data_IF_116135549274
#
_entry.id   IF_116135549274
#
_cell.length_a   1.000
_cell.length_b   1.000
_cell.length_c   1.000
_cell.angle_alpha   90.00
_cell.angle_beta   90.00
_cell.angle_gamma   90.00
#
_symmetry.space_group_name_H-M   'P 1'
#
loop_
_entity.id
_entity.type
_entity.pdbx_description
1 polymer ?
#
# COMPACT_ATOMS: atom_id res chain seq x y z
N UNK A 1 -14.60 44.13 -3.49
CA UNK A 1 -15.05 43.21 -2.62
C UNK A 1 -14.51 41.55 -3.06
N UNK A 2 -13.00 41.95 -2.43
CA UNK A 2 -11.74 40.62 -2.36
C UNK A 2 -12.19 40.25 -1.06
N UNK A 3 -12.93 38.39 -1.27
CA UNK A 3 -12.86 37.92 -0.14
C UNK A 3 -13.94 36.62 -0.53
N UNK A 4 -13.43 35.16 -0.92
CA UNK A 4 -12.23 34.78 0.22
C UNK A 4 -11.78 33.90 -0.48
N UNK A 5 -10.37 33.24 -0.92
CA UNK A 5 -9.86 32.21 -1.59
C UNK A 5 -9.40 31.56 -0.24
N UNK A 6 -10.06 30.36 0.05
CA UNK A 6 -10.00 29.16 1.28
C UNK A 6 -8.48 28.71 1.33
N UNK A 7 -7.21 29.11 1.67
CA UNK A 7 -6.34 28.78 1.60
C UNK A 7 -5.37 27.25 2.07
N UNK A 8 -6.56 26.43 2.90
CA UNK A 8 -5.81 25.73 3.63
C UNK A 8 -7.30 24.57 4.25
N UNK A 9 -8.04 24.42 3.48
CA UNK A 9 -9.15 23.20 3.76
C UNK A 9 -8.19 22.06 3.46
N UNK A 10 -7.55 21.60 4.53
CA UNK A 10 -7.43 19.86 4.33
C UNK A 10 -8.28 19.04 4.89
N UNK A 11 -8.70 18.82 3.74
CA UNK A 11 -9.80 17.44 3.41
C UNK A 11 -9.37 16.37 4.13
N UNK A 12 -9.69 16.19 5.29
CA UNK A 12 -9.50 14.86 6.03
C UNK A 12 -10.42 13.99 4.95
N UNK A 13 -9.10 13.18 4.66
CA UNK A 13 -9.38 11.52 3.46
C UNK A 13 -10.68 10.95 4.54
N UNK A 14 -12.09 10.73 4.33
CA UNK A 14 -12.74 9.91 5.18
C UNK A 14 -12.24 8.45 5.40
N UNK A 15 -12.51 8.02 6.25
CA UNK A 15 -11.98 6.90 6.74
C UNK A 15 -12.30 5.47 6.04
N UNK A 16 -13.33 5.64 5.34
CA UNK A 16 -13.75 4.68 3.98
C UNK A 16 -12.81 4.45 3.04
N UNK A 17 -12.43 5.99 2.83
CA UNK A 17 -11.35 6.00 1.53
C UNK A 17 -10.20 5.22 2.15
N UNK A 18 -9.96 5.47 3.34
CA UNK A 18 -8.45 4.86 4.14
C UNK A 18 -8.67 3.39 3.97
N UNK A 19 -9.50 2.44 4.82
CA UNK A 19 -9.98 1.06 4.72
C UNK A 19 -9.62 0.56 2.94
N UNK A 20 -10.66 1.43 2.26
CA UNK A 20 -10.85 0.60 0.78
C UNK A 20 -9.06 0.44 0.24
N UNK A 21 -8.12 2.02 0.19
CA UNK A 21 -6.98 1.36 -0.10
C UNK A 21 -5.98 0.52 0.57
N UNK A 22 -5.97 0.72 2.25
CA UNK A 22 -5.43 -0.39 3.02
C UNK A 22 -5.77 -1.71 2.23
N UNK A 23 -7.07 -2.20 2.13
CA UNK A 23 -7.49 -3.27 2.01
C UNK A 23 -7.26 -3.73 0.12
N UNK A 24 -6.97 -2.52 -0.31
CA UNK A 24 -5.91 -3.18 -1.80
C UNK A 24 -5.04 -3.10 -1.29
N UNK A 25 -4.02 -2.70 -0.63
CA UNK A 25 -2.52 -3.07 -0.51
C UNK A 25 -2.88 -4.30 -0.15
N UNK A 26 -3.34 -4.97 0.85
CA UNK A 26 -3.00 -6.12 1.48
C UNK A 26 -3.73 -7.47 0.46
N UNK A 27 -4.40 -7.17 -0.06
CA UNK A 27 -4.48 -7.83 -2.02
C UNK A 27 -3.03 -7.93 -2.37
N UNK A 28 -2.96 -6.35 -3.27
CA UNK A 28 -1.60 -6.61 -3.74
C UNK A 28 -0.06 -7.34 -3.31
N UNK A 29 -0.21 -7.04 -1.57
CA UNK A 29 0.89 -7.54 -1.08
C UNK A 29 0.43 -9.23 -0.94
N UNK A 30 -0.49 -10.19 -0.72
CA UNK A 30 -0.82 -11.14 -0.82
C UNK A 30 -0.49 -11.52 -2.13
N UNK A 31 -0.67 -10.66 -3.24
CA UNK A 31 -0.06 -11.64 -4.50
C UNK A 31 1.24 -11.47 -5.03
N UNK A 32 1.71 -10.37 -4.19
CA UNK A 32 3.51 -10.66 -4.44
C UNK A 32 4.15 -11.51 -3.03
N UNK A 33 3.22 -12.10 -1.88
CA UNK A 33 3.97 -12.66 -1.05
C UNK A 33 3.72 -14.13 -2.07
N UNK A 34 2.39 -14.14 -2.72
CA UNK A 34 2.57 -15.75 -2.99
C UNK A 34 3.45 -15.95 -4.13
N UNK A 35 3.52 -14.99 -4.74
CA UNK A 35 4.77 -15.13 -6.00
C UNK A 35 6.20 -15.51 -5.52
N UNK A 36 6.54 -14.09 -4.26
CA UNK A 36 7.76 -14.70 -3.31
C UNK A 36 7.64 -15.97 -3.16
N UNK A 37 6.60 -16.61 -2.15
CA UNK A 37 6.83 -18.27 -2.17
C UNK A 37 7.00 -19.04 -3.42
N UNK A 38 6.55 -19.18 -4.29
CA UNK A 38 6.29 -19.93 -5.44
C UNK A 38 7.62 -19.81 -6.30
N UNK A 39 8.28 -18.60 -6.55
CA UNK A 39 9.53 -18.03 -6.98
C UNK A 39 10.54 -19.30 -5.90
N UNK A 40 10.32 -19.09 -4.29
CA UNK A 40 11.75 -19.31 -3.51
C UNK A 40 10.97 -21.18 -3.69
N UNK A 41 10.32 -21.45 -4.10
CA UNK A 41 10.26 -23.26 -4.14
C UNK A 41 10.72 -23.40 -5.48
N UNK A 42 10.38 -22.64 -6.62
CA UNK A 42 11.04 -22.92 -7.59
C UNK A 42 12.82 -22.77 -7.94
N UNK A 43 13.50 -22.14 -7.20
CA UNK A 43 14.77 -22.24 -6.47
C UNK A 43 15.19 -21.03 -7.80
N UNK A 44 14.72 -20.01 -8.56
CA UNK A 44 14.77 -18.63 -8.71
C UNK A 44 14.94 -17.29 -7.76
N UNK A 45 16.09 -17.46 -7.06
CA UNK A 45 16.53 -16.46 -5.85
C UNK A 45 16.12 -15.19 -6.19
N UNK A 46 16.61 -14.86 -7.27
CA UNK A 46 16.73 -13.47 -7.99
C UNK A 46 15.11 -12.73 -7.69
N UNK A 47 14.38 -13.40 -8.58
CA UNK A 47 13.17 -13.31 -8.53
C UNK A 47 11.79 -13.42 -7.04
N UNK A 48 12.47 -14.31 -6.25
CA UNK A 48 12.05 -14.42 -4.88
C UNK A 48 12.10 -13.17 -4.17
N UNK A 49 13.68 -12.52 -3.91
CA UNK A 49 13.82 -11.49 -3.83
C UNK A 49 13.25 -10.34 -4.05
N UNK A 50 13.43 -9.94 -5.49
CA UNK A 50 12.23 -9.02 -5.71
C UNK A 50 10.87 -8.82 -5.57
N UNK A 51 10.19 -10.31 -5.43
CA UNK A 51 8.98 -10.16 -5.14
C UNK A 51 8.85 -9.63 -3.75
N UNK A 52 9.79 -10.49 -2.91
CA UNK A 52 9.64 -10.16 -1.24
C UNK A 52 9.79 -8.72 -1.03
N UNK A 53 10.91 -8.16 -1.72
CA UNK A 53 10.87 -6.80 -1.44
C UNK A 53 9.82 -6.07 -2.21
N UNK A 54 9.07 -5.79 -3.16
CA UNK A 54 7.73 -5.44 -3.39
C UNK A 54 6.97 -6.14 -2.43
N UNK A 55 6.32 -7.00 -1.83
CA UNK A 55 5.85 -7.59 -0.96
C UNK A 55 5.54 -6.39 0.07
N UNK A 56 7.11 -6.53 0.85
CA UNK A 56 7.43 -5.36 2.27
C UNK A 56 6.90 -4.20 1.71
N UNK A 57 6.78 -3.70 0.85
CA UNK A 57 6.93 -2.34 0.43
C UNK A 57 5.24 -2.07 0.54
N UNK A 58 4.70 -3.07 0.00
CA UNK A 58 3.21 -2.72 -0.60
C UNK A 58 2.72 -2.66 1.20
N UNK A 59 3.12 -3.65 1.67
CA UNK A 59 2.33 -4.33 3.01
C UNK A 59 2.62 -2.89 4.45
N UNK A 60 4.03 -2.23 4.27
CA UNK A 60 4.51 -1.52 4.26
C UNK A 60 3.86 0.25 4.78
N UNK A 61 3.87 0.50 2.93
CA UNK A 61 2.74 1.07 2.67
C UNK A 61 0.95 0.76 3.44
N UNK A 62 0.65 -0.01 2.64
CA UNK A 62 -0.75 -0.38 3.10
C UNK A 62 -0.97 0.07 4.63
N UNK A 63 -0.03 -0.62 5.60
CA UNK A 63 -0.19 -0.25 7.14
C UNK A 63 0.15 1.19 7.46
N UNK A 64 0.78 2.07 7.16
CA UNK A 64 1.19 2.93 7.41
C UNK A 64 0.02 3.82 6.72
N UNK A 65 -1.09 3.96 5.54
CA UNK A 65 -2.17 4.35 5.45
C UNK A 65 -3.29 4.05 6.26
N UNK A 66 -3.36 2.76 6.92
CA UNK A 66 -4.26 2.66 7.96
C UNK A 66 -3.85 3.17 9.54
N UNK A 67 -2.64 3.15 9.91
CA UNK A 67 -2.38 3.94 10.98
C UNK A 67 -2.26 5.19 11.01
N UNK A 68 -1.16 6.08 10.02
CA UNK A 68 -1.21 7.93 9.86
C UNK A 68 -2.81 8.36 8.93
N UNK A 69 -3.67 7.53 9.35
CA UNK A 69 -5.20 8.08 9.01
C UNK A 69 -6.06 8.58 10.06
#
# INVERSE_FOLDING_TARGET
MTEGRDPGGRVRRPLLERVGLAAVALVLGSVFGGVALAAWLGGEIFLAAMAGIGCLMTLWVGSLTLFRG
#
